data_IF_986901826899
#
_entry.id   IF_986901826899
#
_cell.length_a   1.000
_cell.length_b   1.000
_cell.length_c   1.000
_cell.angle_alpha   90.00
_cell.angle_beta   90.00
_cell.angle_gamma   90.00
#
_symmetry.space_group_name_H-M   'P 1'
#
loop_
_entity.id
_entity.type
_entity.pdbx_description
1 polymer ?
#
# COMPACT_ATOMS: atom_id res chain seq x y z
N UNK A 1 6.38 -5.07 -8.53
CA UNK A 1 5.95 -4.36 -9.92
C UNK A 1 6.71 -5.25 -11.18
N UNK A 2 6.44 -5.82 -12.08
CA UNK A 2 6.84 -6.60 -13.23
C UNK A 2 7.30 -5.51 -14.26
N UNK A 3 7.85 -5.19 -14.46
CA UNK A 3 8.09 -4.29 -16.09
C UNK A 3 8.73 -5.44 -16.71
N UNK A 4 8.18 -4.81 -18.26
CA UNK A 4 8.30 -6.16 -19.41
C UNK A 4 8.48 -5.53 -20.81
N UNK A 5 9.80 -5.78 -21.50
CA UNK A 5 9.31 -4.76 -22.84
C UNK A 5 9.14 -6.19 -22.98
N UNK A 6 8.05 -5.83 -24.58
CA UNK A 6 7.53 -6.86 -25.47
C UNK A 6 8.05 -6.43 -26.84
N UNK A 7 9.18 -7.50 -26.60
CA UNK A 7 10.19 -7.54 -27.92
C UNK A 7 9.61 -7.64 -29.50
N UNK A 8 8.72 -8.53 -29.47
CA UNK A 8 7.95 -8.50 -30.80
C UNK A 8 7.43 -7.26 -31.39
N UNK A 9 7.36 -5.98 -30.39
CA UNK A 9 6.86 -5.10 -30.35
C UNK A 9 7.64 -4.03 -31.27
N UNK A 10 8.49 -4.39 -30.25
CA UNK A 10 10.14 -3.12 -29.92
C UNK A 10 10.80 -3.79 -31.38
N UNK A 11 10.60 -4.45 -31.98
CA UNK A 11 10.93 -5.21 -33.13
C UNK A 11 10.23 -4.55 -34.36
N UNK A 12 9.09 -4.12 -34.35
CA UNK A 12 7.69 -3.58 -35.26
C UNK A 12 8.44 -2.16 -35.19
N UNK A 13 8.73 -1.43 -34.16
CA UNK A 13 8.63 -0.21 -34.66
C UNK A 13 9.81 0.66 -34.42
N UNK A 14 10.81 -0.66 -33.76
CA UNK A 14 12.71 0.17 -34.28
C UNK A 14 13.35 -0.60 -35.12
N UNK A 15 12.99 -1.44 -35.90
CA UNK A 15 13.69 -2.76 -36.91
C UNK A 15 13.45 -2.02 -37.99
N UNK A 16 13.57 -0.88 -39.03
CA UNK A 16 12.83 -0.65 -40.08
C UNK A 16 14.06 0.29 -41.52
N UNK A 17 13.69 -0.04 -42.39
CA UNK A 17 14.57 -0.16 -43.47
C UNK A 17 15.02 1.81 -43.31
N UNK A 18 16.11 2.03 -43.40
CA UNK A 18 16.96 3.39 -43.29
C UNK A 18 17.91 3.88 -44.56
N UNK A 19 17.20 4.48 -45.33
CA UNK A 19 18.11 4.84 -46.63
C UNK A 19 19.49 5.01 -46.34
N UNK A 20 20.13 6.10 -45.37
CA UNK A 20 21.57 6.35 -44.62
C UNK A 20 22.45 5.10 -44.13
N UNK A 21 21.83 4.20 -44.08
CA UNK A 21 22.44 2.94 -43.37
C UNK A 21 22.40 1.61 -44.28
N UNK A 22 23.95 0.96 -44.77
CA UNK A 22 23.62 0.01 -46.14
C UNK A 22 23.99 -1.39 -45.59
N UNK A 23 24.27 -1.34 -44.33
CA UNK A 23 24.48 -2.94 -43.87
C UNK A 23 23.03 -3.14 -42.73
N UNK A 24 22.91 -4.42 -43.25
CA UNK A 24 21.91 -5.28 -41.90
C UNK A 24 22.41 -4.59 -40.71
N UNK A 25 23.57 -5.03 -40.39
CA UNK A 25 24.20 -4.81 -38.61
C UNK A 25 24.43 -3.65 -38.69
N UNK A 26 24.04 -2.35 -39.58
CA UNK A 26 24.18 -0.79 -39.31
C UNK A 26 22.65 -0.65 -38.53
N UNK A 27 21.91 -1.21 -39.30
CA UNK A 27 20.11 -1.38 -39.14
C UNK A 27 19.70 -1.70 -37.97
N UNK A 28 20.15 -2.85 -37.15
CA UNK A 28 20.16 -3.83 -36.07
C UNK A 28 20.95 -2.84 -34.89
N UNK A 29 22.25 -2.25 -35.47
CA UNK A 29 22.27 -1.31 -33.96
C UNK A 29 21.49 0.13 -34.03
N UNK A 30 21.02 0.65 -35.34
CA UNK A 30 20.47 1.79 -34.94
C UNK A 30 18.81 2.03 -34.71
N UNK A 31 18.91 0.29 -34.18
CA UNK A 31 17.02 -0.28 -33.73
C UNK A 31 17.11 -0.16 -32.33
N UNK A 32 18.72 -0.95 -32.01
CA UNK A 32 18.88 -1.20 -31.01
C UNK A 32 19.37 0.25 -29.74
N UNK A 33 19.72 1.38 -30.31
CA UNK A 33 20.08 2.73 -30.02
C UNK A 33 19.07 2.99 -29.78
N UNK A 34 17.84 2.98 -30.59
CA UNK A 34 16.66 3.74 -30.74
C UNK A 34 16.11 3.25 -29.30
N UNK A 35 15.90 2.07 -29.25
CA UNK A 35 15.43 0.89 -28.43
C UNK A 35 15.92 1.80 -27.04
N UNK A 36 17.54 1.76 -27.05
CA UNK A 36 17.81 1.98 -25.66
C UNK A 36 17.25 3.52 -25.68
N UNK A 37 17.62 4.30 -25.69
CA UNK A 37 17.19 5.88 -25.99
C UNK A 37 15.65 5.92 -25.56
N UNK A 38 14.81 5.16 -25.88
CA UNK A 38 13.43 5.41 -25.77
C UNK A 38 13.35 4.53 -24.35
N UNK A 39 13.93 3.28 -23.66
CA UNK A 39 13.55 2.97 -22.66
C UNK A 39 14.53 3.27 -21.59
N UNK A 40 15.67 4.57 -21.92
CA UNK A 40 16.28 5.41 -20.58
C UNK A 40 15.12 6.50 -21.04
N UNK A 41 14.83 7.29 -22.00
CA UNK A 41 13.31 8.51 -21.66
C UNK A 41 12.26 7.48 -20.81
N UNK A 42 11.49 6.37 -20.88
CA UNK A 42 10.83 5.69 -19.50
C UNK A 42 11.25 6.16 -18.50
N UNK A 43 12.58 5.45 -18.50
CA UNK A 43 12.88 4.78 -17.49
C UNK A 43 13.06 6.23 -16.30
N UNK A 44 13.66 7.19 -16.83
CA UNK A 44 13.76 8.54 -16.54
C UNK A 44 12.00 9.11 -15.66
N UNK A 45 11.13 9.02 -17.00
CA UNK A 45 9.70 9.23 -16.00
C UNK A 45 9.84 8.72 -15.00
N UNK A 46 9.65 6.63 -14.62
CA UNK A 46 9.55 6.51 -13.95
C UNK A 46 10.74 6.70 -12.57
N UNK A 47 11.64 7.45 -12.65
CA UNK A 47 12.54 7.86 -11.67
C UNK A 47 12.57 8.64 -10.89
N UNK A 48 11.81 10.21 -11.65
CA UNK A 48 11.48 11.43 -11.10
C UNK A 48 10.23 10.94 -10.89
N UNK A 49 9.42 10.20 -10.70
CA UNK A 49 8.08 10.03 -10.32
C UNK A 49 8.52 9.30 -8.71
N UNK A 50 9.57 7.84 -8.87
CA UNK A 50 9.81 7.23 -7.55
C UNK A 50 10.41 8.35 -6.66
N UNK A 51 11.43 9.30 -7.26
CA UNK A 51 12.30 10.23 -6.43
C UNK A 51 11.28 11.10 -5.45
N UNK A 52 9.68 11.68 -6.33
CA UNK A 52 9.27 12.46 -5.60
C UNK A 52 8.17 11.45 -4.65
N UNK A 53 8.07 10.80 -5.09
CA UNK A 53 7.62 9.57 -3.80
C UNK A 53 8.72 9.36 -2.72
N UNK A 54 9.56 9.27 -2.71
CA UNK A 54 10.28 8.88 -1.97
C UNK A 54 10.51 10.23 -1.09
N UNK A 55 11.05 11.42 -1.55
CA UNK A 55 10.78 12.87 -1.17
C UNK A 55 9.55 12.93 -0.48
N UNK A 56 8.59 12.49 -0.39
CA UNK A 56 7.43 12.85 0.19
C UNK A 56 7.25 11.73 1.06
N UNK A 57 7.33 10.58 1.27
CA UNK A 57 7.88 9.50 2.35
C UNK A 57 8.82 9.88 3.52
N UNK A 58 9.77 10.88 3.10
CA UNK A 58 10.97 11.76 4.21
C UNK A 58 10.16 12.92 4.88
N UNK A 59 9.84 13.84 4.00
CA UNK A 59 8.59 14.34 4.75
C UNK A 59 8.03 14.31 5.82
N UNK A 60 6.95 13.16 5.14
CA UNK A 60 5.95 12.80 6.39
C UNK A 60 6.44 11.93 7.44
N UNK A 61 7.57 11.18 7.51
CA UNK A 61 8.58 10.96 8.33
C UNK A 61 9.07 12.05 9.34
N UNK A 62 9.68 12.70 8.71
CA UNK A 62 10.05 14.23 9.31
C UNK A 62 8.64 14.57 9.92
N UNK A 63 7.77 15.07 9.38
CA UNK A 63 6.47 15.24 9.79
C UNK A 63 6.04 15.12 11.24
N UNK A 64 6.04 13.66 10.77
CA UNK A 64 5.66 12.99 12.25
C UNK A 64 6.19 12.75 12.78
N UNK A 65 7.60 12.72 13.31
CA UNK A 65 8.40 13.43 14.33
C UNK A 65 8.30 14.52 15.16
N UNK A 66 8.44 15.70 14.08
CA UNK A 66 8.17 16.90 14.53
C UNK A 66 6.90 17.29 15.34
N UNK A 67 5.80 16.57 14.94
CA UNK A 67 4.46 16.32 15.77
C UNK A 67 4.76 15.55 17.00
N UNK A 68 4.86 14.52 17.04
CA UNK A 68 5.18 13.84 18.23
C UNK A 68 6.68 14.46 19.42
N UNK A 69 7.15 15.40 19.07
CA UNK A 69 8.59 15.25 20.21
C UNK A 69 8.36 16.66 19.85
N UNK A 70 8.33 17.75 19.43
CA UNK A 70 8.52 18.91 19.15
C UNK A 70 7.26 20.43 18.83
N UNK A 71 6.21 19.60 18.46
CA UNK A 71 4.73 20.60 18.32
C UNK A 71 4.36 20.93 19.52
N UNK A 72 4.07 22.35 19.53
CA UNK A 72 3.32 22.74 20.72
C UNK A 72 2.04 22.23 20.88
N UNK A 73 1.73 21.56 19.84
CA UNK A 73 0.38 21.08 20.16
C UNK A 73 0.23 19.44 19.99
N UNK A 74 1.12 19.01 19.84
CA UNK A 74 1.94 17.49 20.09
C UNK A 74 1.72 16.60 21.51
N UNK A 75 2.17 15.67 21.17
CA UNK A 75 2.34 14.51 22.64
C UNK A 75 3.42 15.23 23.76
N UNK A 76 4.44 15.46 22.65
CA UNK A 76 6.05 16.40 23.10
C UNK A 76 6.51 14.58 24.12
N UNK A 77 6.63 13.79 23.12
CA UNK A 77 7.54 12.68 23.82
C UNK A 77 8.93 13.02 23.88
N UNK A 78 9.50 12.51 25.03
CA UNK A 78 10.79 12.81 25.86
C UNK A 78 11.82 11.66 25.12
N UNK A 79 11.87 10.36 24.65
CA UNK A 79 12.64 9.52 24.91
C UNK A 79 12.25 8.62 23.30
N UNK A 80 12.88 8.53 22.66
CA UNK A 80 12.42 7.32 21.57
C UNK A 80 12.86 6.15 22.27
N UNK A 81 11.82 5.12 22.60
CA UNK A 81 11.62 3.73 22.65
C UNK A 81 10.31 3.44 21.90
N UNK A 82 10.97 1.95 21.41
CA UNK A 82 10.18 0.92 20.49
C UNK A 82 9.23 -0.11 21.58
N UNK A 83 8.25 -0.71 21.79
CA UNK A 83 7.33 -0.49 20.62
C UNK A 83 6.36 1.46 21.01
N UNK A 84 6.39 2.03 22.07
CA UNK A 84 5.56 2.95 22.75
C UNK A 84 5.90 4.45 22.46
N UNK A 85 7.68 5.16 21.55
CA UNK A 85 7.46 6.04 21.12
C UNK A 85 8.25 6.06 19.98
N UNK A 86 8.00 5.09 19.01
CA UNK A 86 8.89 5.07 17.86
C UNK A 86 9.37 6.59 16.93
N UNK A 87 10.25 7.03 16.29
CA UNK A 87 10.24 7.78 15.49
C UNK A 87 9.05 8.25 14.13
N UNK A 88 9.12 7.10 13.92
CA UNK A 88 7.59 6.78 13.04
C UNK A 88 7.33 5.77 13.54
N UNK A 89 5.45 5.50 13.65
CA UNK A 89 4.54 4.67 14.33
C UNK A 89 5.08 3.55 13.27
N UNK A 90 4.26 2.09 13.49
CA UNK A 90 4.52 1.16 12.79
C UNK A 90 3.49 1.03 11.30
N UNK A 91 3.76 0.42 10.38
CA UNK A 91 2.57 0.51 9.05
C UNK A 91 2.30 -0.99 8.58
N UNK A 92 3.46 -1.81 9.80
CA UNK A 92 3.19 -3.08 9.28
C UNK A 92 3.18 -4.37 10.54
N UNK A 93 2.04 -4.51 11.07
CA UNK A 93 2.54 -5.96 11.88
C UNK A 93 3.34 -6.75 11.15
N UNK A 94 4.22 -7.23 12.38
CA UNK A 94 5.46 -8.37 11.52
C UNK A 94 4.72 -9.93 13.17
N UNK A 95 5.19 -10.72 12.13
CA UNK A 95 4.95 -12.16 13.29
C UNK A 95 6.10 -11.98 14.42
N UNK A 96 5.91 -12.16 15.51
CA UNK A 96 6.45 -12.41 16.71
C UNK A 96 6.43 -10.99 17.37
N UNK A 97 6.47 -9.75 16.51
CA UNK A 97 6.31 -8.36 16.95
C UNK A 97 8.19 -8.52 17.00
N UNK A 98 8.80 -8.69 16.67
CA UNK A 98 10.46 -8.84 16.91
C UNK A 98 10.37 -7.61 15.57
N UNK A 99 11.41 -6.56 16.28
CA UNK A 99 12.21 -5.16 15.45
C UNK A 99 13.04 -5.67 14.72
N UNK A 100 13.18 -6.16 13.74
CA UNK A 100 13.81 -6.81 12.92
C UNK A 100 14.16 -5.85 11.89
N UNK A 101 15.74 -5.36 10.98
CA UNK A 101 16.27 -5.10 9.85
C UNK A 101 15.74 -5.13 8.81
N UNK A 102 15.32 -3.85 8.27
CA UNK A 102 14.53 -4.06 6.97
C UNK A 102 14.95 -5.40 5.73
N UNK A 103 16.04 -5.13 5.53
CA UNK A 103 16.77 -6.36 5.15
C UNK A 103 16.54 -7.67 5.60
N UNK A 104 16.30 -7.89 6.71
CA UNK A 104 16.05 -9.13 7.23
C UNK A 104 14.53 -9.72 7.03
N UNK A 105 13.78 -8.44 7.06
CA UNK A 105 12.45 -8.58 6.72
C UNK A 105 11.99 -8.55 5.33
N UNK A 106 12.79 -7.98 4.31
CA UNK A 106 12.66 -8.51 3.22
C UNK A 106 12.97 -10.12 2.40
N UNK A 107 14.30 -10.20 3.10
CA UNK A 107 14.21 -11.92 3.17
C UNK A 107 13.78 -13.15 3.85
N UNK A 108 12.87 -12.46 4.99
CA UNK A 108 11.83 -13.52 5.69
C UNK A 108 10.65 -13.00 4.30
N UNK A 109 9.88 -12.42 3.98
CA UNK A 109 8.88 -11.76 3.19
C UNK A 109 9.25 -13.03 1.85
N UNK A 110 10.30 -12.82 1.44
CA UNK A 110 10.99 -13.64 -0.21
C UNK A 110 10.71 -15.15 0.33
N UNK A 111 11.36 -15.58 1.53
CA UNK A 111 11.90 -17.09 0.97
C UNK A 111 10.65 -17.88 2.47
N UNK A 112 9.84 -16.87 3.45
CA UNK A 112 8.70 -17.66 4.29
C UNK A 112 7.66 -17.19 4.03
N UNK A 113 6.68 -18.36 3.04
CA UNK A 113 5.31 -17.87 2.96
C UNK A 113 4.66 -17.78 4.42
N UNK A 114 4.70 -18.59 5.39
CA UNK A 114 3.99 -18.47 6.71
C UNK A 114 4.11 -16.57 7.10
N UNK A 115 5.36 -16.39 7.48
CA UNK A 115 6.46 -14.92 7.83
C UNK A 115 5.57 -14.01 6.50
N UNK A 116 4.89 -14.31 5.51
CA UNK A 116 4.63 -13.99 4.59
C UNK A 116 3.07 -13.16 4.76
N UNK A 117 2.55 -14.13 5.12
CA UNK A 117 1.10 -14.37 5.41
C UNK A 117 0.64 -13.30 6.35
N UNK A 118 1.62 -13.26 7.52
CA UNK A 118 1.39 -12.39 8.70
C UNK A 118 2.12 -11.17 8.96
N UNK A 119 2.31 -10.59 7.32
CA UNK A 119 2.84 -9.18 7.63
C UNK A 119 1.46 -8.59 7.24
N UNK A 120 1.18 -7.65 8.41
CA UNK A 120 -0.56 -6.75 7.53
C UNK A 120 -0.48 -5.78 7.91
N UNK A 121 -1.37 -4.79 7.19
CA UNK A 121 -0.70 -3.57 6.96
C UNK A 121 -2.19 -2.41 8.09
N UNK A 122 -1.30 -1.88 9.00
CA UNK A 122 -2.31 -1.17 10.01
C UNK A 122 -2.70 -0.39 9.00
N UNK A 123 -4.37 -0.23 9.97
CA UNK A 123 -5.23 0.33 9.45
C UNK A 123 -4.63 2.06 10.09
N UNK A 124 -5.67 3.43 9.51
CA UNK A 124 -5.42 4.42 10.30
C UNK A 124 -6.43 5.96 9.32
N UNK A 125 -6.08 6.74 8.81
CA UNK A 125 -5.99 7.89 8.29
C UNK A 125 -5.27 8.82 7.45
N UNK A 126 -5.61 9.17 6.43
CA UNK A 126 -5.06 10.28 5.08
C UNK A 126 -5.64 11.63 5.50
N UNK A 127 -5.02 12.43 5.69
CA UNK A 127 -5.34 13.88 5.73
C UNK A 127 -5.87 14.48 4.55
N UNK A 128 -6.98 14.95 3.99
CA UNK A 128 -7.52 15.69 3.14
C UNK A 128 -7.74 14.34 1.86
N UNK A 129 -7.87 12.79 2.16
CA UNK A 129 -8.22 12.36 1.22
C UNK A 129 -9.67 12.03 0.84
N UNK A 130 -10.34 11.43 0.06
CA UNK A 130 -11.46 11.21 -0.10
C UNK A 130 -11.39 9.48 0.62
N UNK A 131 -12.77 9.83 1.32
CA UNK A 131 -12.75 9.08 2.60
C UNK A 131 -13.32 7.53 1.75
N UNK A 132 -14.12 7.21 0.75
CA UNK A 132 -14.48 6.16 0.04
C UNK A 132 -13.83 5.55 -0.62
N UNK A 133 -12.93 6.25 -1.02
CA UNK A 133 -11.46 5.32 -1.70
C UNK A 133 -10.31 4.32 -0.47
N UNK A 134 -10.40 3.24 -0.39
CA UNK A 134 -9.54 2.55 0.21
C UNK A 134 -7.63 2.86 -0.12
N UNK A 135 -7.38 3.32 0.65
CA UNK A 135 -5.71 3.79 0.92
C UNK A 135 -5.09 2.70 0.68
N UNK A 136 -5.15 1.64 0.65
CA UNK A 136 -4.67 0.04 1.24
C UNK A 136 -5.30 -0.66 -0.63
N UNK A 137 -5.86 0.28 -1.49
CA UNK A 137 -5.93 -0.63 -2.80
C UNK A 137 -4.45 -0.25 -3.35
N UNK A 138 -4.44 -1.13 -4.36
CA UNK A 138 -3.20 -1.19 -5.97
C UNK A 138 -3.07 0.21 -6.27
N UNK A 139 -2.06 0.81 -6.39
CA UNK A 139 -1.58 2.37 -6.90
C UNK A 139 -2.07 3.47 -6.08
N UNK A 140 -2.41 3.16 -5.00
CA UNK A 140 -2.53 4.10 -4.10
C UNK A 140 -1.73 4.89 -3.26
N UNK A 141 -0.47 4.04 -3.34
CA UNK A 141 0.92 4.56 -3.15
C UNK A 141 0.88 5.08 -1.50
N UNK A 142 -0.10 4.71 -0.80
CA UNK A 142 -0.39 5.64 0.73
C UNK A 142 0.88 5.07 1.69
N UNK A 143 1.14 3.68 1.66
CA UNK A 143 1.89 3.40 2.83
C UNK A 143 3.54 3.39 2.41
N UNK A 144 3.93 3.67 1.00
CA UNK A 144 5.16 3.59 0.74
C UNK A 144 5.06 5.35 1.12
N UNK A 145 4.34 6.11 0.52
CA UNK A 145 4.92 7.71 0.80
C UNK A 145 4.17 8.11 2.23
N UNK A 146 4.17 7.64 2.94
CA UNK A 146 3.59 7.49 4.79
C UNK A 146 3.01 8.28 4.70
N UNK A 147 1.64 8.63 3.92
CA UNK A 147 0.56 9.57 3.76
C UNK A 147 -0.53 8.95 4.86
N UNK A 148 -0.13 8.24 5.15
CA UNK A 148 -1.22 7.19 6.51
C UNK A 148 -0.73 7.64 7.61
N UNK A 149 -1.60 8.65 8.71
CA UNK A 149 -1.56 8.86 9.80
C UNK A 149 -2.19 6.76 10.60
N UNK A 150 -1.31 6.63 10.97
CA UNK A 150 -1.18 5.03 11.55
C UNK A 150 -1.81 4.89 12.63
N UNK A 151 -2.79 3.79 12.81
CA UNK A 151 -2.93 2.91 13.91
C UNK A 151 -1.96 2.07 14.48
N UNK A 152 -0.84 1.94 15.14
CA UNK A 152 -0.03 0.81 15.24
C UNK A 152 -0.91 -0.48 16.04
N UNK A 153 -1.67 -0.05 16.62
CA UNK A 153 -2.55 -1.35 17.10
C UNK A 153 -3.90 -1.37 16.71
N UNK A 154 -4.04 -0.98 15.73
CA UNK A 154 -5.12 -2.02 15.06
C UNK A 154 -4.75 -2.51 12.92
N UNK A 155 -5.39 -3.57 13.16
CA UNK A 155 -4.77 -3.97 11.21
C UNK A 155 -5.60 -3.75 10.74
N UNK A 156 -5.60 -3.87 9.61
CA UNK A 156 -6.86 -2.87 8.42
C UNK A 156 -7.13 -4.40 7.76
N UNK A 157 -8.51 -4.46 7.99
CA UNK A 157 -9.10 -5.59 7.58
C UNK A 157 -9.78 -5.57 6.10
N UNK A 158 -9.17 -6.55 5.09
CA UNK A 158 -9.53 -6.56 3.89
C UNK A 158 -10.82 -7.19 3.62
N UNK A 159 -11.65 -6.59 3.45
CA UNK A 159 -13.14 -6.83 3.10
C UNK A 159 -13.37 -7.47 1.71
N UNK A 160 -12.73 -6.76 0.98
CA UNK A 160 -12.45 -7.29 -0.66
C UNK A 160 -13.93 -6.05 -0.94
N UNK A 161 -14.29 -6.62 -2.71
CA UNK A 161 -15.34 -6.21 -3.77
C UNK A 161 -16.39 -6.94 -3.33
N UNK A 162 -17.01 -8.42 -2.79
CA UNK A 162 -17.87 -9.09 -2.35
C UNK A 162 -17.53 -10.16 -1.60
N UNK A 163 -18.31 -11.07 -1.05
CA UNK A 163 -18.12 -11.96 -0.12
C UNK A 163 -16.88 -12.74 -0.27
N UNK A 164 -16.95 -13.37 -1.58
CA UNK A 164 -16.31 -14.65 -1.83
C UNK A 164 -14.40 -13.87 -1.69
N UNK A 165 -14.37 -12.73 -1.89
CA UNK A 165 -13.76 -12.10 -1.62
C UNK A 165 -12.27 -12.87 0.06
N UNK A 166 -13.05 -12.90 0.73
CA UNK A 166 -12.61 -12.71 2.06
C UNK A 166 -14.08 -13.82 2.83
N UNK A 167 -13.90 -14.95 1.84
CA UNK A 167 -15.20 -15.72 3.12
C UNK A 167 -14.99 -16.09 4.32
N UNK A 168 -13.92 -15.77 5.03
CA UNK A 168 -13.66 -16.26 6.79
C UNK A 168 -13.81 -14.79 7.03
N UNK A 169 -13.51 -14.10 6.68
CA UNK A 169 -13.65 -12.61 7.43
C UNK A 169 -15.06 -11.75 7.45
N UNK A 170 -15.87 -12.10 6.39
CA UNK A 170 -17.45 -11.97 5.82
C UNK A 170 -17.92 -12.71 6.85
N UNK A 171 -17.49 -14.07 7.34
CA UNK A 171 -18.48 -15.20 8.30
C UNK A 171 -18.17 -14.49 9.68
N UNK A 172 -16.84 -13.97 10.05
CA UNK A 172 -16.55 -13.80 11.71
C UNK A 172 -17.21 -12.80 12.05
N UNK A 173 -17.05 -11.31 10.80
CA UNK A 173 -17.83 -10.21 10.55
C UNK A 173 -19.26 -10.53 11.20
N UNK A 174 -20.15 -11.44 10.31
CA UNK A 174 -21.44 -11.83 10.43
C UNK A 174 -21.69 -12.37 11.43
N UNK A 175 -21.41 -13.21 12.28
CA UNK A 175 -21.19 -13.76 13.49
C UNK A 175 -20.63 -12.55 14.58
N UNK A 176 -19.77 -11.88 14.58
CA UNK A 176 -20.02 -10.86 15.61
C UNK A 176 -20.71 -9.88 15.19
N UNK A 177 -21.73 -9.41 14.04
CA UNK A 177 -23.10 -8.81 14.08
C UNK A 177 -24.05 -9.54 14.73
N UNK A 178 -24.43 -10.86 14.54
CA UNK A 178 -25.50 -11.29 15.19
C UNK A 178 -25.64 -11.39 16.97
N UNK A 179 -24.20 -11.49 17.41
CA UNK A 179 -24.10 -11.58 18.53
C UNK A 179 -24.26 -10.21 19.14
N UNK A 180 -24.09 -8.90 18.15
CA UNK A 180 -24.32 -7.64 18.74
C UNK A 180 -25.68 -7.34 18.85
N UNK A 181 -26.29 -7.99 17.68
CA UNK A 181 -27.81 -7.79 17.66
C UNK A 181 -28.78 -8.68 18.43
N UNK A 182 -28.52 -9.65 18.63
CA UNK A 182 -29.08 -10.41 19.71
C UNK A 182 -28.80 -9.93 21.21
N UNK A 183 -27.51 -8.74 21.87
CA UNK A 183 -27.22 -8.73 22.78
C UNK A 183 -28.01 -7.15 23.02
N UNK A 184 -27.79 -6.24 22.16
CA UNK A 184 -28.32 -4.53 22.18
C UNK A 184 -28.83 -4.45 21.31
N UNK A 185 -30.04 -3.11 21.81
CA UNK A 185 -31.14 -2.58 21.01
C UNK A 185 -30.41 -2.18 19.90
N UNK A 186 -28.69 -1.43 19.95
CA UNK A 186 -28.34 -0.73 18.75
C UNK A 186 -26.87 -0.83 18.64
N UNK A 187 -26.58 -0.32 17.52
CA UNK A 187 -24.97 -0.44 17.60
C UNK A 187 -24.35 0.92 16.90
N UNK A 188 -23.54 1.29 17.55
CA UNK A 188 -22.67 2.41 16.76
C UNK A 188 -22.05 1.84 15.99
N UNK A 189 -21.92 2.32 14.72
CA UNK A 189 -20.56 1.80 13.38
C UNK A 189 -19.71 3.53 13.57
N UNK A 190 -18.66 2.88 13.98
CA UNK A 190 -17.62 3.99 14.24
C UNK A 190 -16.79 4.00 12.79
N UNK A 191 -16.06 5.06 12.29
CA UNK A 191 -15.35 5.38 11.25
C UNK A 191 -16.45 4.96 10.08
N UNK A 192 -17.71 5.18 10.05
CA UNK A 192 -18.44 4.22 8.68
C UNK A 192 -18.34 4.56 7.37
N UNK A 193 -17.82 5.96 7.28
CA UNK A 193 -17.47 6.64 5.95
C UNK A 193 -16.67 6.24 5.44
N UNK A 194 -15.57 5.22 6.10
CA UNK A 194 -14.35 4.64 5.88
C UNK A 194 -14.82 2.90 5.59
N UNK A 195 -15.69 2.41 5.60
CA UNK A 195 -16.20 1.20 5.41
C UNK A 195 -16.90 1.00 4.18
N UNK A 196 -16.54 -0.01 3.10
CA UNK A 196 -17.14 -0.36 2.00
C UNK A 196 -18.52 -0.68 2.41
N UNK A 197 -19.42 0.54 1.45
CA UNK A 197 -20.59 0.28 1.05
C UNK A 197 -21.30 -1.12 1.34
N UNK A 198 -20.82 -1.79 0.06
CA UNK A 198 -21.66 -3.16 0.20
C UNK A 198 -21.49 -4.13 1.79
N UNK A 199 -20.17 -3.86 2.40
CA UNK A 199 -20.15 -4.47 3.75
C UNK A 199 -20.50 -4.19 4.71
N UNK A 200 -21.34 -2.77 5.03
CA UNK A 200 -21.46 -2.56 6.14
C UNK A 200 -23.51 -2.58 5.70
N UNK A 201 -23.73 -2.33 4.31
CA UNK A 201 -25.10 -2.68 4.49
C UNK A 201 -25.45 -4.26 4.64
N UNK A 202 -24.53 -5.08 4.19
CA UNK A 202 -24.85 -6.62 4.10
C UNK A 202 -24.98 -6.83 5.68
N UNK A 203 -24.10 -6.72 6.82
CA UNK A 203 -23.94 -6.61 8.16
C UNK A 203 -25.59 -5.70 8.64
N UNK A 204 -25.69 -4.21 8.45
CA UNK A 204 -26.72 -3.88 9.13
C UNK A 204 -28.30 -4.61 8.30
N UNK A 205 -28.12 -5.33 7.47
CA UNK A 205 -29.76 -5.82 6.77
C UNK A 205 -29.52 -7.01 8.10
N UNK A 206 -28.40 -8.24 7.64
CA UNK A 206 -28.46 -9.39 8.56
C UNK A 206 -28.89 -8.89 10.20
N UNK A 207 -28.21 -7.30 10.61
CA UNK A 207 -29.12 -7.31 12.09
C UNK A 207 -29.90 -6.91 12.32
N UNK A 208 -30.53 -6.15 11.27
CA UNK A 208 -32.08 -5.96 11.20
C UNK A 208 -32.79 -7.32 11.34
N UNK A 209 -33.06 -8.28 10.54
CA UNK A 209 -33.26 -9.83 10.49
C UNK A 209 -33.34 -10.49 11.95
N UNK A 210 -32.33 -10.50 12.47
CA UNK A 210 -32.71 -10.84 14.21
C UNK A 210 -33.90 -10.07 14.91
#
# INVERSE_FOLDING_TARGET
MKSFIDLDLAEKIYFYKREYLSTKQEWINEACNQLRNRLNYLNNILYEKLNGRLTRAIDNCIASCRYHFFAYDGPKYKILSLPSTPFVGNYFHYPNQEFKHPDEINQLIENDLHYQSYVMAHNGWVMNDDPLRCFADEGQFVYLCRDLIQWSDLIKLRCGSKREDCPSLYTYMKEYTRLIATTFHGCRLDNCHSTPLWFAQEMMDYAREI
#
